data_IF_932452552652
#
_entry.id   IF_932452552652
#
_cell.length_a   1.000
_cell.length_b   1.000
_cell.length_c   1.000
_cell.angle_alpha   90.00
_cell.angle_beta   90.00
_cell.angle_gamma   90.00
#
_symmetry.space_group_name_H-M   'P 1'
#
loop_
_entity.id
_entity.type
_entity.pdbx_description
1 polymer ?
#
# COMPACT_ATOMS: atom_id res chain seq x y z
N UNK A 1 5.18 9.77 8.10
CA UNK A 1 4.06 9.53 8.42
C UNK A 1 3.50 8.41 9.87
N UNK A 2 2.30 8.34 10.81
CA UNK A 2 2.35 7.96 11.85
C UNK A 2 0.73 8.06 12.24
N UNK A 3 -0.03 7.01 12.61
CA UNK A 3 -1.22 6.91 13.16
C UNK A 3 -1.33 5.95 14.50
N UNK A 4 -2.25 6.82 15.57
CA UNK A 4 -2.84 5.59 15.97
C UNK A 4 -3.67 4.66 15.59
N UNK A 5 -3.46 3.17 16.24
CA UNK A 5 -4.25 2.21 15.90
C UNK A 5 -4.87 1.27 16.88
N UNK A 6 -6.29 1.51 17.18
CA UNK A 6 -7.56 1.61 18.21
C UNK A 6 -7.29 -0.02 18.64
N UNK A 7 -5.98 -1.32 18.61
CA UNK A 7 -6.35 -2.67 19.08
C UNK A 7 -5.49 -3.28 20.25
N UNK A 8 -5.40 -3.82 20.52
CA UNK A 8 -5.12 -4.16 21.91
C UNK A 8 -3.54 -5.27 21.47
N UNK A 9 -2.84 -4.87 21.44
CA UNK A 9 -1.33 -6.03 21.23
C UNK A 9 -1.43 -7.09 21.84
N UNK A 10 -1.73 -6.94 23.05
CA UNK A 10 -1.89 -8.43 23.96
C UNK A 10 -2.69 -9.28 23.51
N UNK A 11 -4.03 -9.26 22.25
CA UNK A 11 -4.67 -9.81 22.12
C UNK A 11 -4.76 -10.33 20.59
N UNK A 12 -4.18 -8.88 19.54
CA UNK A 12 -4.38 -9.31 18.49
C UNK A 12 -2.90 -8.99 17.87
N UNK A 13 -2.54 -9.46 16.60
CA UNK A 13 -1.29 -8.89 15.53
C UNK A 13 -1.80 -7.63 14.80
N UNK A 14 -0.67 -7.33 14.73
CA UNK A 14 -0.46 -6.23 14.28
C UNK A 14 -0.57 -6.54 12.40
N UNK A 15 -1.57 -5.97 11.60
CA UNK A 15 -1.77 -6.92 10.32
C UNK A 15 -1.59 -5.05 9.53
N UNK A 16 -0.82 -5.16 8.49
CA UNK A 16 -0.98 -3.86 7.46
C UNK A 16 -0.96 -4.52 6.43
N UNK A 17 -1.95 -3.87 5.22
CA UNK A 17 -1.68 -3.91 4.06
C UNK A 17 -1.53 -2.71 3.19
N UNK A 18 -0.71 -2.97 2.51
CA UNK A 18 -0.70 -1.81 1.23
C UNK A 18 -0.62 -2.24 0.07
N UNK A 19 -1.84 -0.73 -0.53
CA UNK A 19 -1.91 -0.75 -1.73
C UNK A 19 -0.67 0.02 -2.63
N UNK A 20 0.12 -0.57 -3.40
CA UNK A 20 1.43 0.08 -4.32
C UNK A 20 1.06 0.43 -5.88
N UNK A 21 0.65 1.53 -6.26
CA UNK A 21 0.52 1.75 -7.73
C UNK A 21 1.21 3.42 -7.99
N UNK A 22 2.48 2.50 -8.43
CA UNK A 22 3.32 3.91 -9.25
C UNK A 22 3.77 5.11 -8.04
N UNK A 23 2.59 5.89 -8.64
CA UNK A 23 2.94 7.33 -7.43
C UNK A 23 2.31 7.11 -6.42
N UNK A 24 1.34 6.26 -5.85
CA UNK A 24 0.43 6.41 -5.20
C UNK A 24 0.50 4.87 -3.85
N UNK A 25 0.54 5.05 -2.59
CA UNK A 25 0.40 4.02 -1.95
C UNK A 25 -0.38 4.16 -0.80
N UNK A 26 -1.44 3.34 -0.62
CA UNK A 26 -2.35 2.94 0.46
C UNK A 26 -2.09 2.38 1.65
N UNK A 27 -2.00 2.25 2.96
CA UNK A 27 -1.70 1.69 3.93
C UNK A 27 -3.11 1.50 4.67
N UNK A 28 -3.01 0.24 5.23
CA UNK A 28 -4.38 -0.12 5.62
C UNK A 28 -3.99 -0.91 6.87
N UNK A 29 -3.73 -0.36 8.43
CA UNK A 29 -3.63 -0.69 9.44
C UNK A 29 -4.84 -1.62 10.03
N UNK A 30 -4.94 -2.86 10.90
CA UNK A 30 -5.29 -3.54 11.60
C UNK A 30 -6.81 -3.92 10.75
N UNK A 31 -6.73 -4.27 9.54
CA UNK A 31 -7.80 -4.28 8.87
C UNK A 31 -8.55 -3.30 8.45
N UNK A 32 -7.82 -1.88 8.38
CA UNK A 32 -8.25 -0.85 8.03
C UNK A 32 -8.97 0.37 9.06
N UNK A 33 -9.11 -0.03 11.23
CA UNK A 33 -9.13 1.06 11.40
C UNK A 33 -8.43 1.94 11.30
N UNK A 34 -7.33 1.82 10.69
CA UNK A 34 -6.68 3.17 10.60
C UNK A 34 -6.12 2.90 9.02
N UNK A 35 -6.05 4.48 7.86
CA UNK A 35 -5.55 4.26 6.68
C UNK A 35 -5.38 5.59 6.44
N UNK A 36 -4.05 5.23 5.68
CA UNK A 36 -2.92 6.09 4.91
C UNK A 36 -2.60 5.95 3.81
N UNK A 37 -2.70 7.35 3.22
CA UNK A 37 -2.13 7.36 2.00
C UNK A 37 -1.29 8.49 1.20
N UNK A 38 -0.70 7.54 0.93
CA UNK A 38 0.83 9.06 0.44
C UNK A 38 0.86 9.08 -1.11
N UNK A 39 1.55 10.17 -1.14
CA UNK A 39 2.47 10.41 -2.70
C UNK A 39 3.15 10.16 -3.18
N UNK A 40 4.05 9.30 -3.51
CA UNK A 40 5.76 9.32 -4.05
C UNK A 40 5.71 9.49 -5.68
N UNK A 41 7.47 10.56 -5.57
CA UNK A 41 7.75 10.48 -6.99
C UNK A 41 9.31 9.90 -6.78
N UNK A 42 9.47 9.02 -6.35
CA UNK A 42 11.29 8.97 -6.41
C UNK A 42 12.21 9.15 -7.77
N UNK A 43 13.23 9.37 -7.98
CA UNK A 43 14.01 9.46 -9.10
C UNK A 43 14.46 8.08 -9.62
N UNK A 44 14.71 7.38 -8.82
CA UNK A 44 14.82 5.80 -9.96
C UNK A 44 14.19 5.20 -10.69
N UNK A 45 12.58 5.42 -10.71
CA UNK A 45 11.62 4.60 -11.36
C UNK A 45 11.65 5.46 -12.95
N UNK A 46 12.97 6.19 -13.11
CA UNK A 46 12.56 6.74 -14.33
C UNK A 46 13.65 5.49 -15.59
N UNK A 47 14.51 4.86 -14.66
CA UNK A 47 16.02 4.25 -15.33
C UNK A 47 15.82 2.63 -14.67
N UNK A 48 14.86 2.20 -13.62
CA UNK A 48 15.31 0.99 -12.35
C UNK A 48 13.83 0.82 -12.09
N UNK A 49 13.63 -0.72 -11.88
CA UNK A 49 12.84 -0.99 -11.55
C UNK A 49 12.36 -0.87 -9.91
N UNK A 50 11.17 -0.72 -9.02
CA UNK A 50 10.87 -1.01 -7.61
C UNK A 50 11.31 -2.44 -7.34
N UNK A 51 11.70 -2.26 -5.99
CA UNK A 51 11.98 -3.29 -5.15
C UNK A 51 11.15 -3.04 -3.65
N UNK A 52 10.54 -4.36 -3.18
CA UNK A 52 9.79 -4.09 -2.01
C UNK A 52 10.41 -5.15 -0.90
N UNK A 53 10.70 -4.48 0.23
CA UNK A 53 11.19 -4.80 1.04
C UNK A 53 10.82 -4.97 2.68
N UNK A 54 10.87 -6.23 3.69
CA UNK A 54 9.98 -6.14 5.07
C UNK A 54 11.31 -6.08 5.79
N UNK A 55 11.34 -4.97 6.85
CA UNK A 55 12.08 -4.30 7.81
C UNK A 55 11.82 -4.46 9.28
N UNK A 56 12.71 -4.89 10.27
CA UNK A 56 12.65 -4.19 11.28
C UNK A 56 13.63 -3.81 12.01
N UNK A 57 13.88 -2.76 12.51
CA UNK A 57 14.94 -1.75 12.52
C UNK A 57 14.81 -1.35 14.29
N UNK A 58 14.20 -2.03 14.99
CA UNK A 58 13.96 -2.27 16.64
C UNK A 58 15.21 -3.16 17.08
N UNK A 59 15.38 -2.93 18.52
CA UNK A 59 15.78 -3.59 19.51
C UNK A 59 15.41 -4.86 19.84
N UNK A 60 14.14 -5.09 19.65
CA UNK A 60 13.03 -6.25 19.72
C UNK A 60 12.80 -7.60 18.53
N UNK A 61 12.91 -8.73 19.02
CA UNK A 61 12.49 -9.50 17.71
C UNK A 61 11.18 -8.70 17.64
N UNK A 62 10.98 -9.71 16.17
CA UNK A 62 9.55 -9.85 15.62
C UNK A 62 9.33 -10.53 14.78
N UNK A 63 8.00 -11.54 14.87
CA UNK A 63 7.68 -12.61 13.87
C UNK A 63 6.91 -11.80 12.64
N UNK A 64 6.96 -12.42 11.62
CA UNK A 64 5.73 -12.05 10.25
C UNK A 64 5.26 -13.75 10.73
N UNK A 65 4.30 -13.78 11.19
CA UNK A 65 3.10 -14.71 11.14
C UNK A 65 2.77 -14.93 9.98
N UNK A 66 2.43 -14.22 8.92
CA UNK A 66 2.16 -14.64 7.54
C UNK A 66 1.90 -13.53 6.91
N UNK A 67 2.68 -13.50 5.31
CA UNK A 67 3.05 -12.72 4.70
C UNK A 67 2.39 -13.04 3.28
N UNK A 68 1.91 -11.86 2.79
CA UNK A 68 1.42 -12.51 0.96
C UNK A 68 1.20 -11.39 0.21
N UNK A 69 1.84 -11.03 -0.83
CA UNK A 69 2.16 -10.52 -1.82
C UNK A 69 1.75 -10.81 -3.16
N UNK A 70 1.23 -10.14 -4.28
CA UNK A 70 0.65 -10.46 -5.32
C UNK A 70 0.91 -9.16 -6.41
N UNK A 71 1.35 -10.00 -7.46
CA UNK A 71 1.83 -8.18 -9.02
C UNK A 71 -0.20 -8.09 -9.10
N UNK A 72 -0.32 -6.88 -9.00
CA UNK A 72 -1.54 -6.51 -9.20
C UNK A 72 -1.21 -6.25 -11.01
N UNK A 73 -2.23 -6.96 -12.17
CA UNK A 73 -2.77 -6.83 -13.42
C UNK A 73 -3.67 -4.91 -13.34
N UNK A 74 -2.95 -4.69 -14.51
CA UNK A 74 -3.21 -3.51 -14.58
C UNK A 74 -5.18 -3.51 -14.80
N UNK A 75 -5.85 -2.45 -14.29
CA UNK A 75 -7.16 -2.31 -14.50
C UNK A 75 -7.42 -1.61 -16.28
N UNK A 76 -9.06 -2.15 -16.51
CA UNK A 76 -9.27 -1.87 -17.51
C UNK A 76 -9.79 -0.64 -18.00
N UNK A 77 -9.14 0.54 -18.63
CA UNK A 77 -10.09 1.68 -19.14
C UNK A 77 -10.69 1.57 -20.29
N UNK A 78 -11.93 1.62 -20.68
CA UNK A 78 -12.19 2.09 -21.69
C UNK A 78 -13.07 3.28 -21.40
N UNK A 79 -12.64 4.37 -22.78
CA UNK A 79 -13.14 5.71 -23.30
C UNK A 79 -13.96 5.27 -23.67
N UNK A 80 -15.32 5.74 -23.53
CA UNK A 80 -16.44 5.65 -24.19
C UNK A 80 -16.63 7.30 -24.63
N UNK A 81 -16.43 7.80 -26.10
CA UNK A 81 -16.36 9.35 -26.53
C UNK A 81 -17.85 9.32 -27.26
N UNK A 82 -18.78 8.55 -27.07
CA UNK A 82 -20.14 8.64 -27.93
C UNK A 82 -21.36 10.13 -27.37
N UNK A 83 -20.36 10.41 -26.22
CA UNK A 83 -21.18 11.64 -25.25
C UNK A 83 -20.37 12.92 -26.01
N UNK A 84 -19.40 12.91 -26.84
CA UNK A 84 -18.72 14.23 -27.06
C UNK A 84 -19.01 14.94 -28.21
N UNK A 85 -19.60 14.04 -29.00
CA UNK A 85 -19.86 14.50 -30.64
C UNK A 85 -21.53 15.17 -30.43
N UNK A 86 -22.39 15.87 -29.44
CA UNK A 86 -23.26 16.19 -29.24
C UNK A 86 -23.36 17.80 -28.81
N UNK A 87 -22.02 18.59 -28.91
CA UNK A 87 -21.84 19.51 -28.50
C UNK A 87 -21.29 20.42 -29.67
#
# INVERSE_FOLDING_TARGET
>A
YGAFVDIDPRSEEISLRNLIDHSIIESFGAGGKTCITSRIYPKFVNNEEAHLFVFNNGTQNVKISKMSAWSMKNAKFVVDQSVKSAA
#
